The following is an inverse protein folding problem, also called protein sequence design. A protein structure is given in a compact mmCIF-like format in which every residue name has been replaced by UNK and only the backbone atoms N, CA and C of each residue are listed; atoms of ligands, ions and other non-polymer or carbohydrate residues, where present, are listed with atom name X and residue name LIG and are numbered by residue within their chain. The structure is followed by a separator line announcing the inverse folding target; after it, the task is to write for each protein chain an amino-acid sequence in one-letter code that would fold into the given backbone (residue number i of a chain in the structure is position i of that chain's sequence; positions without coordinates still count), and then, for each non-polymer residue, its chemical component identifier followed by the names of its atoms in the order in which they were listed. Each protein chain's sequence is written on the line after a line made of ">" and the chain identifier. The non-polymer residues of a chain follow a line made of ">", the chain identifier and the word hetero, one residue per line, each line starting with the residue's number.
data_IF_838345455711
#
_entry.id   IF_838345455711
#
_cell.length_a   1.000
_cell.length_b   1.000
_cell.length_c   1.000
_cell.angle_alpha   90.00
_cell.angle_beta   90.00
_cell.angle_gamma   90.00
#
_symmetry.space_group_name_H-M   'P 1'
#
loop_
_entity.id
_entity.type
_entity.pdbx_description
1 polymer ?
#
# COMPACT_ATOMS: atom_id res chain seq x y z
N UNK A 1 -29.25 19.93 8.34
CA UNK A 1 -30.40 20.38 8.09
C UNK A 1 -30.86 21.61 9.05
N UNK A 2 -30.73 21.38 10.56
CA UNK A 2 -30.81 22.30 11.46
C UNK A 2 -30.12 24.10 10.68
N UNK A 3 -28.77 23.88 10.22
CA UNK A 3 -28.27 25.20 9.73
C UNK A 3 -29.30 25.90 8.84
N UNK A 4 -29.18 25.35 8.19
CA UNK A 4 -30.09 25.98 6.82
C UNK A 4 -31.32 26.29 7.13
N UNK A 5 -31.79 25.37 7.86
CA UNK A 5 -33.04 26.13 8.94
C UNK A 5 -33.28 27.22 9.65
N UNK A 6 -32.55 27.32 10.15
CA UNK A 6 -32.01 28.39 11.30
C UNK A 6 -31.45 29.56 10.15
N UNK A 7 -31.02 29.73 9.12
CA UNK A 7 -30.94 30.59 8.69
C UNK A 7 -31.95 31.51 7.51
N UNK A 8 -32.76 30.37 7.27
CA UNK A 8 -33.84 30.94 6.73
C UNK A 8 -34.87 31.39 7.81
N UNK A 9 -35.08 31.17 8.63
CA UNK A 9 -35.92 31.69 9.71
C UNK A 9 -35.54 32.86 9.93
N UNK A 10 -33.95 33.14 10.71
CA UNK A 10 -33.13 34.17 10.62
C UNK A 10 -33.69 35.26 9.67
N UNK A 11 -33.28 35.11 8.40
CA UNK A 11 -33.77 35.45 7.51
C UNK A 11 -35.17 36.25 7.34
N UNK A 12 -36.25 35.54 7.28
CA UNK A 12 -37.57 35.91 7.73
C UNK A 12 -37.45 36.70 8.84
N UNK A 13 -36.65 36.90 10.07
CA UNK A 13 -37.00 37.59 11.20
C UNK A 13 -36.70 38.91 11.06
N UNK A 14 -35.17 39.06 10.37
CA UNK A 14 -34.32 40.13 9.35
C UNK A 14 -35.63 40.99 8.72
N UNK A 15 -35.94 40.62 7.65
CA UNK A 15 -37.18 40.86 6.77
C UNK A 15 -38.30 41.77 7.40
N UNK A 16 -38.87 40.65 8.44
CA UNK A 16 -40.26 41.13 9.36
C UNK A 16 -39.93 42.50 10.12
N UNK A 17 -38.51 42.37 10.39
CA UNK A 17 -37.99 43.70 11.43
C UNK A 17 -37.71 45.15 10.60
N UNK A 18 -37.03 44.55 9.73
CA UNK A 18 -36.02 45.89 9.06
C UNK A 18 -36.48 46.19 7.24
N UNK A 19 -37.78 45.44 6.93
CA UNK A 19 -38.07 45.63 5.53
C UNK A 19 -37.31 44.73 4.74
N UNK A 20 -35.86 44.19 4.52
CA UNK A 20 -34.92 44.84 4.11
C UNK A 20 -35.09 42.63 4.05
N UNK A 21 -35.04 42.21 2.42
CA UNK A 21 -35.06 41.09 1.89
C UNK A 21 -33.36 40.80 1.85
N UNK A 22 -32.79 39.91 2.14
CA UNK A 22 -31.86 38.80 2.31
C UNK A 22 -32.28 37.81 1.60
N UNK A 23 -32.99 37.22 1.77
CA UNK A 23 -33.41 35.71 1.73
C UNK A 23 -32.63 34.85 0.27
N UNK A 24 -32.12 35.45 -1.18
CA UNK A 24 -32.17 35.66 -1.60
C UNK A 24 -30.24 35.22 -1.85
N UNK A 25 -30.00 36.39 -0.56
CA UNK A 25 -28.34 35.95 -0.40
C UNK A 25 -27.92 35.04 0.76
N UNK A 26 -29.04 35.14 1.40
CA UNK A 26 -28.75 33.65 2.44
C UNK A 26 -29.23 32.45 1.99
N UNK A 27 -29.98 31.98 0.71
CA UNK A 27 -30.33 31.17 -0.01
C UNK A 27 -29.21 30.89 -1.00
N UNK A 28 -28.28 31.55 -1.07
CA UNK A 28 -27.16 31.45 -2.13
C UNK A 28 -26.06 30.50 -1.24
N UNK A 29 -25.89 31.12 -0.38
CA UNK A 29 -25.02 31.15 1.41
C UNK A 29 -25.52 29.37 1.23
N UNK A 30 -26.64 29.19 1.59
CA UNK A 30 -27.18 27.75 2.10
C UNK A 30 -27.19 26.66 0.86
N UNK A 31 -26.96 27.12 -0.21
CA UNK A 31 -27.16 26.60 -1.54
C UNK A 31 -25.82 25.84 -1.65
N UNK A 32 -24.46 26.89 -1.25
CA UNK A 32 -23.19 26.35 -1.69
C UNK A 32 -22.72 26.01 -0.37
N UNK A 33 -23.30 26.06 0.62
CA UNK A 33 -22.57 24.75 1.91
C UNK A 33 -23.42 23.37 1.62
N UNK A 34 -24.80 23.34 0.99
CA UNK A 34 -25.10 21.90 0.66
C UNK A 34 -24.34 21.55 -0.37
N UNK A 35 -24.14 22.16 -1.65
CA UNK A 35 -23.45 21.59 -2.69
C UNK A 35 -22.53 21.07 -2.21
N UNK A 36 -21.14 21.83 -1.07
CA UNK A 36 -19.91 21.27 -0.80
C UNK A 36 -19.91 20.12 0.11
N UNK A 37 -20.82 20.21 0.88
CA UNK A 37 -21.50 19.20 1.46
C UNK A 37 -21.96 17.82 1.13
N UNK A 38 -22.49 18.21 -0.39
CA UNK A 38 -22.79 16.97 -1.13
C UNK A 38 -21.29 16.78 -2.00
N UNK A 39 -20.28 17.17 -2.55
CA UNK A 39 -19.18 17.27 -3.47
C UNK A 39 -18.63 16.34 -2.45
N UNK A 40 -18.13 16.54 -1.05
CA UNK A 40 -18.05 15.87 0.33
C UNK A 40 -18.34 13.88 0.25
N UNK A 41 -19.49 14.29 0.23
CA UNK A 41 -20.24 12.42 0.52
C UNK A 41 -19.82 11.74 -0.94
N UNK A 42 -19.86 12.37 -2.21
CA UNK A 42 -19.63 11.96 -3.57
C UNK A 42 -18.37 11.16 -3.79
N UNK A 43 -17.70 12.61 -3.07
CA UNK A 43 -16.25 12.20 -2.96
C UNK A 43 -15.73 10.41 -1.76
N UNK A 44 -16.38 11.01 -0.97
CA UNK A 44 -15.75 9.61 0.00
C UNK A 44 -16.55 8.24 -0.37
N UNK A 45 -17.99 8.38 -1.57
CA UNK A 45 -18.25 7.11 -1.20
C UNK A 45 -17.79 6.50 -2.80
N UNK A 46 -16.93 7.67 -4.01
CA UNK A 46 -16.68 6.95 -5.08
C UNK A 46 -15.29 6.61 -4.71
N UNK A 47 -14.43 7.61 -3.52
CA UNK A 47 -12.40 6.91 -3.70
C UNK A 47 -12.55 5.61 -3.50
N UNK A 48 -13.38 4.81 -2.60
CA UNK A 48 -13.24 3.44 -1.82
C UNK A 48 -13.42 2.38 -3.67
N UNK A 49 -14.09 2.91 -4.36
CA UNK A 49 -14.55 2.22 -5.23
C UNK A 49 -13.47 2.53 -6.52
N UNK A 50 -13.04 3.32 -6.63
CA UNK A 50 -11.89 3.66 -7.52
C UNK A 50 -10.49 3.22 -7.35
N UNK A 51 -10.43 2.96 -6.03
CA UNK A 51 -9.33 2.38 -5.27
C UNK A 51 -8.49 3.62 -4.53
N UNK A 52 -8.52 3.64 -3.37
CA UNK A 52 -8.09 4.09 -1.92
C UNK A 52 -6.99 3.33 -1.89
N UNK A 53 -5.53 4.21 -1.21
CA UNK A 53 -4.72 3.64 -0.72
C UNK A 53 -4.91 2.83 1.03
N UNK A 54 -4.67 1.90 1.02
CA UNK A 54 -4.79 0.73 2.04
C UNK A 54 -4.35 1.79 3.56
N UNK A 55 -5.34 1.48 4.85
CA UNK A 55 -4.82 1.96 5.93
C UNK A 55 -3.86 1.22 6.66
N UNK A 56 -2.53 2.17 6.95
CA UNK A 56 -1.26 1.47 7.06
C UNK A 56 -1.48 0.19 8.46
N UNK A 57 -2.31 0.23 9.21
CA UNK A 57 -3.28 -0.42 10.67
C UNK A 57 -3.95 -1.45 9.75
N UNK A 58 -4.37 -1.34 8.91
CA UNK A 58 -5.37 -2.65 8.32
C UNK A 58 -3.96 -3.43 7.12
N UNK A 59 -2.95 -2.58 6.71
CA UNK A 59 -1.78 -3.24 5.85
C UNK A 59 -1.18 -4.17 6.48
N UNK A 60 -0.95 -3.60 7.89
CA UNK A 60 0.04 -4.00 8.68
C UNK A 60 -0.51 -5.61 9.56
N UNK A 61 -2.09 -5.55 9.70
CA UNK A 61 -2.40 -6.28 10.66
C UNK A 61 -3.12 -7.59 9.88
N UNK A 62 -3.06 -7.08 8.15
CA UNK A 62 -3.17 -8.41 7.21
C UNK A 62 -1.60 -8.96 7.04
N UNK A 63 -0.73 -8.36 6.88
CA UNK A 63 1.05 -8.73 6.60
C UNK A 63 1.42 -9.53 8.11
N UNK A 64 1.06 -9.20 9.38
CA UNK A 64 1.26 -10.05 10.39
C UNK A 64 0.73 -11.42 10.55
N UNK A 65 -0.56 -10.82 9.78
CA UNK A 65 -1.76 -11.95 9.81
C UNK A 65 -0.65 -13.38 9.28
N UNK A 66 -0.08 -13.27 8.10
CA UNK A 66 0.14 -14.06 7.36
C UNK A 66 1.37 -14.83 7.64
N UNK A 67 2.28 -13.22 8.11
CA UNK A 67 3.40 -13.81 8.89
C UNK A 67 3.75 -14.66 9.97
N UNK A 68 2.44 -14.71 10.56
CA UNK A 68 2.52 -15.80 11.88
C UNK A 68 2.64 -17.34 11.52
N UNK A 69 2.60 -17.70 10.38
CA UNK A 69 2.68 -19.11 10.05
C UNK A 69 3.77 -19.39 9.71
N UNK A 70 3.98 -20.45 10.23
CA UNK A 70 5.24 -21.58 10.36
C UNK A 70 5.77 -21.90 8.67
N UNK A 71 6.90 -21.60 7.78
CA UNK A 71 6.39 -21.56 6.60
C UNK A 71 6.42 -20.31 5.81
N UNK A 72 5.89 -19.22 6.46
CA UNK A 72 5.94 -17.95 5.57
C UNK A 72 7.42 -17.21 5.93
N UNK A 73 8.26 -17.09 5.26
CA UNK A 73 9.61 -16.17 5.58
C UNK A 73 9.21 -14.56 5.17
N UNK A 74 8.30 -14.02 3.82
CA UNK A 74 8.15 -12.68 4.45
C UNK A 74 6.78 -12.87 3.45
N UNK A 75 6.47 -11.62 3.11
CA UNK A 75 5.30 -10.94 2.56
C UNK A 75 4.96 -10.03 1.83
N UNK A 76 4.56 -9.35 0.19
CA UNK A 76 5.15 -8.00 -0.06
C UNK A 76 3.00 -8.18 -1.29
N UNK A 77 3.68 -6.79 -2.01
CA UNK A 77 2.24 -6.80 -2.67
C UNK A 77 0.94 -6.96 -2.31
N UNK A 78 0.54 -6.42 -1.30
CA UNK A 78 -0.63 -6.56 -0.36
C UNK A 78 -1.47 -5.74 -1.13
N UNK A 79 -2.80 -6.11 -1.77
CA UNK A 79 -4.02 -5.50 -2.00
C UNK A 79 -5.16 -5.59 -1.16
N UNK A 80 -6.10 -4.55 -1.36
CA UNK A 80 -7.39 -4.74 -0.73
C UNK A 80 -8.19 -4.04 -1.40
N UNK A 81 -9.02 -4.49 -1.72
CA UNK A 81 -10.70 -4.37 -2.45
C UNK A 81 -11.30 -4.09 -1.08
N UNK A 82 -12.04 -2.83 -1.30
CA UNK A 82 -13.60 -3.10 -0.08
C UNK A 82 -14.96 -2.88 -1.26
N UNK A 83 -15.49 -3.66 -0.93
CA UNK A 83 -16.69 -3.87 -2.10
C UNK A 83 -18.03 -3.28 -1.02
N UNK A 84 -17.81 -2.61 -0.04
CA UNK A 84 -19.07 -1.81 1.07
C UNK A 84 -19.11 -2.98 2.19
N UNK A 85 -19.85 -2.94 3.38
CA UNK A 85 -19.63 -2.93 4.63
C UNK A 85 -19.56 -4.59 4.59
N UNK A 86 -18.50 -5.39 5.31
CA UNK A 86 -18.16 -6.95 5.65
C UNK A 86 -17.93 -7.62 4.27
N UNK A 87 -17.65 -6.95 2.96
CA UNK A 87 -17.21 -8.09 1.79
C UNK A 87 -15.91 -6.94 1.59
N UNK A 88 -14.85 -7.34 2.02
CA UNK A 88 -13.18 -7.03 1.82
C UNK A 88 -12.82 -8.35 1.07
N UNK A 89 -11.63 -8.31 0.26
CA UNK A 89 -11.49 -8.97 -0.63
C UNK A 89 -9.41 -8.43 -0.67
N UNK A 90 -8.73 -9.60 -0.74
CA UNK A 90 -7.18 -9.14 -0.73
C UNK A 90 -6.21 -10.15 -1.36
N UNK A 91 -5.55 -9.44 -2.02
CA UNK A 91 -4.25 -10.40 -2.69
C UNK A 91 -2.83 -10.04 -1.85
N UNK A 92 -1.71 -11.17 -1.47
CA UNK A 92 -0.72 -10.97 -1.19
C UNK A 92 -0.27 -12.25 -1.69
N UNK A 93 1.70 -11.47 -2.26
CA UNK A 93 2.53 -12.43 -2.17
C UNK A 93 3.21 -13.20 -1.09
N UNK A 94 3.23 -14.43 -0.69
CA UNK A 94 3.72 -15.09 0.51
C UNK A 94 5.36 -15.65 -0.23
N UNK A 95 6.27 -15.32 0.04
CA UNK A 95 7.48 -15.97 0.42
C UNK A 95 7.34 -17.46 0.89
N UNK A 96 7.89 -18.21 0.25
CA UNK A 96 7.66 -19.66 1.21
C UNK A 96 9.48 -20.57 0.77
N UNK A 97 10.06 -21.20 1.16
CA UNK A 97 11.07 -21.53 0.63
C UNK A 97 11.22 -22.71 -0.31
N UNK A 98 11.99 -22.44 -1.57
CA UNK A 98 12.08 -23.18 -2.81
C UNK A 98 11.74 -24.34 -2.89
N UNK A 99 12.08 -25.22 -1.74
CA UNK A 99 12.49 -26.66 -1.24
C UNK A 99 11.43 -27.12 -0.05
N UNK A 100 10.51 -26.82 -0.37
CA UNK A 100 9.32 -26.70 0.58
C UNK A 100 8.37 -27.76 -0.42
N UNK A 101 7.69 -28.88 0.48
CA UNK A 101 6.91 -29.79 -0.28
C UNK A 101 6.01 -28.84 -1.17
N UNK A 102 5.56 -29.11 -2.06
CA UNK A 102 4.66 -28.46 -2.79
C UNK A 102 3.15 -28.55 -2.23
N UNK A 103 2.69 -29.86 -1.59
CA UNK A 103 1.35 -30.04 -1.83
C UNK A 103 1.47 -29.57 -0.11
N UNK A 104 2.35 -29.56 0.82
CA UNK A 104 2.39 -28.78 2.12
C UNK A 104 2.62 -27.28 2.19
N UNK A 105 3.10 -27.20 1.00
CA UNK A 105 2.93 -25.50 1.10
C UNK A 105 1.08 -24.87 0.68
N UNK A 106 1.10 -25.64 -0.08
CA UNK A 106 -0.51 -25.43 -1.03
C UNK A 106 -1.79 -25.78 0.64
N UNK A 107 -1.39 -27.16 1.42
CA UNK A 107 -2.11 -26.96 2.27
C UNK A 107 -2.15 -25.94 3.27
N UNK A 108 -0.99 -25.45 3.51
CA UNK A 108 -0.42 -23.84 4.55
C UNK A 108 -1.08 -22.89 4.01
N UNK A 109 -0.68 -22.69 2.38
CA UNK A 109 -1.79 -21.27 2.32
C UNK A 109 -3.18 -21.52 2.41
N UNK A 110 -3.92 -22.49 1.88
CA UNK A 110 -5.29 -22.89 1.75
C UNK A 110 -5.59 -22.69 3.46
N UNK A 111 -5.13 -23.16 4.15
CA UNK A 111 -5.77 -22.72 5.47
C UNK A 111 -5.22 -21.62 6.32
N UNK A 112 -4.30 -20.84 5.56
CA UNK A 112 -4.15 -19.23 5.97
C UNK A 112 -5.34 -18.39 5.23
N UNK A 113 -5.76 -18.89 4.07
CA UNK A 113 -7.01 -17.87 3.31
C UNK A 113 -8.00 -18.34 4.19
N UNK A 114 -8.54 -19.53 4.61
CA UNK A 114 -9.71 -20.09 5.63
C UNK A 114 -9.84 -19.33 6.87
N UNK A 115 -8.03 -19.25 7.38
CA UNK A 115 -8.73 -18.49 8.83
C UNK A 115 -8.47 -16.93 8.47
N UNK A 116 -8.10 -16.55 7.82
CA UNK A 116 -8.14 -15.31 7.16
C UNK A 116 -10.04 -14.57 7.16
N UNK A 117 -10.83 -15.54 6.58
CA UNK A 117 -11.64 -15.36 6.55
C UNK A 117 -12.95 -15.43 7.74
N UNK A 118 -12.25 -16.28 8.61
CA UNK A 118 -12.65 -16.58 10.26
C UNK A 118 -11.95 -15.42 10.78
N UNK A 119 -11.49 -15.05 11.16
CA UNK A 119 -10.06 -14.16 11.92
C UNK A 119 -10.56 -12.63 11.31
N UNK A 120 -10.21 -11.95 10.21
CA UNK A 120 -10.06 -11.07 9.58
C UNK A 120 -11.66 -10.26 8.87
N UNK A 121 -12.63 -11.27 8.38
CA UNK A 121 -13.69 -11.13 7.77
C UNK A 121 -13.20 -10.50 6.25
N UNK A 122 -11.64 -11.34 6.00
CA UNK A 122 -11.38 -10.79 4.54
C UNK A 122 -11.22 -11.83 3.54
N UNK A 123 -11.47 -11.78 2.26
CA UNK A 123 -11.46 -12.94 1.69
C UNK A 123 -10.31 -12.66 1.08
N UNK A 124 -9.35 -13.63 1.31
CA UNK A 124 -7.58 -13.53 1.11
C UNK A 124 -7.18 -14.60 -0.14
N UNK A 125 -6.76 -14.23 -1.36
CA UNK A 125 -5.82 -14.56 -1.96
C UNK A 125 -4.36 -14.71 -1.92
N UNK A 126 -3.95 -16.02 -1.68
CA UNK A 126 -2.50 -15.32 -1.59
C UNK A 126 -1.46 -16.03 -2.87
N UNK A 127 -0.62 -15.50 -3.87
CA UNK A 127 0.01 -15.64 -4.46
C UNK A 127 1.45 -16.82 -3.55
N UNK A 128 1.95 -17.59 -4.21
CA UNK A 128 3.61 -17.73 -3.50
C UNK A 128 4.37 -18.02 -3.95
N UNK A 129 4.87 -17.64 -3.59
CA UNK A 129 6.82 -17.02 -4.17
C UNK A 129 7.76 -18.18 -3.41
N UNK A 130 8.37 -18.95 -4.54
CA UNK A 130 9.78 -19.50 -3.99
C UNK A 130 10.79 -19.10 -3.89
N UNK A 131 11.34 -19.15 -2.59
CA UNK A 131 12.75 -18.18 -2.58
C UNK A 131 13.48 -19.17 -2.47
N UNK A 132 14.72 -18.77 -2.60
CA UNK A 132 16.19 -19.60 -2.43
C UNK A 132 16.50 -19.47 -0.52
N UNK A 133 16.74 -20.02 0.23
CA UNK A 133 17.14 -20.15 1.56
C UNK A 133 18.31 -21.13 1.84
N UNK A 134 18.58 -21.58 0.41
CA UNK A 134 19.69 -22.80 1.16
C UNK A 134 21.14 -21.87 0.73
N UNK A 135 21.08 -21.07 -1.16
CA UNK A 135 22.53 -20.77 -1.55
C UNK A 135 22.90 -19.75 -0.28
N UNK A 136 24.19 -20.15 -0.13
CA UNK A 136 24.78 -18.95 0.96
C UNK A 136 24.91 -17.85 0.23
N UNK A 137 25.32 -17.54 -1.67
CA UNK A 137 25.53 -16.81 -2.39
C UNK A 137 24.86 -15.95 -2.37
N UNK A 138 23.14 -16.54 -2.60
CA UNK A 138 22.22 -15.95 -2.55
C UNK A 138 21.69 -15.19 -1.27
N UNK A 139 21.76 -15.85 -0.37
CA UNK A 139 21.51 -15.09 0.87
C UNK A 139 22.22 -14.14 1.42
N UNK A 140 23.50 -14.39 1.01
CA UNK A 140 24.76 -12.58 1.04
C UNK A 140 24.29 -12.09 0.73
N UNK A 141 23.95 -12.19 -0.82
CA UNK A 141 23.83 -10.77 -1.68
C UNK A 141 22.21 -10.05 -1.38
N UNK A 142 21.11 -10.99 -1.16
CA UNK A 142 20.11 -10.44 -0.64
C UNK A 142 20.66 -9.47 0.79
N UNK A 143 21.30 -10.01 1.84
CA UNK A 143 21.49 -9.16 2.64
C UNK A 143 22.57 -7.41 2.34
N UNK A 144 23.51 -7.89 1.36
CA UNK A 144 24.03 -6.38 0.61
C UNK A 144 22.96 -6.17 -0.02
N UNK A 145 21.99 -6.26 -0.40
CA UNK A 145 21.05 -5.52 -1.20
C UNK A 145 20.01 -4.77 -0.28
N UNK A 146 19.73 -5.75 0.60
CA UNK A 146 18.83 -4.93 1.37
C UNK A 146 19.37 -4.08 2.22
N UNK A 147 20.94 -4.35 3.36
CA UNK A 147 21.35 -3.09 4.14
C UNK A 147 21.95 -2.14 3.08
N UNK A 148 21.92 -1.92 1.40
CA UNK A 148 22.32 -0.68 0.97
C UNK A 148 21.61 0.01 1.09
N UNK A 149 20.20 -0.35 0.10
CA UNK A 149 19.14 -0.01 0.41
C UNK A 149 18.46 1.03 1.78
N UNK A 150 18.52 0.08 2.76
CA UNK A 150 18.32 0.57 3.88
C UNK A 150 19.10 1.81 4.03
N UNK A 151 20.31 1.81 3.79
CA UNK A 151 21.01 3.17 4.46
C UNK A 151 20.80 4.22 3.60
N UNK A 152 20.41 4.13 2.16
CA UNK A 152 19.75 5.18 1.09
C UNK A 152 18.21 5.84 1.55
N UNK A 153 17.51 4.39 1.55
CA UNK A 153 16.12 4.81 2.34
C UNK A 153 15.46 3.93 3.30
N UNK A 154 14.82 4.09 4.41
CA UNK A 154 14.65 3.22 5.22
C UNK A 154 12.58 2.83 5.20
N UNK A 155 12.25 3.33 3.84
CA UNK A 155 11.29 3.42 3.52
C UNK A 155 11.12 2.10 2.57
N UNK A 156 12.07 2.10 1.72
CA UNK A 156 12.62 0.90 0.68
C UNK A 156 12.16 -0.06 1.18
N UNK A 157 12.17 -1.43 0.11
CA UNK A 157 12.15 -2.62 0.58
C UNK A 157 12.41 -3.54 -1.21
N UNK A 158 13.09 -4.25 -0.88
CA UNK A 158 13.02 -4.92 -2.23
C UNK A 158 12.55 -6.74 -1.73
N UNK A 159 11.87 -7.32 -3.30
CA UNK A 159 11.58 -8.66 -2.89
C UNK A 159 11.81 -9.18 -4.78
N UNK A 160 12.03 -10.59 -4.87
CA UNK A 160 12.16 -11.53 -6.13
C UNK A 160 13.65 -11.34 -6.17
N UNK A 161 14.24 -11.05 -5.49
CA UNK A 161 15.96 -11.24 -5.42
C UNK A 161 16.01 -12.43 -6.38
N UNK A 162 17.11 -12.62 -7.54
CA UNK A 162 17.42 -13.63 -8.22
C UNK A 162 19.10 -13.09 -8.58
N UNK A 163 19.84 -14.15 -8.52
CA UNK A 163 21.30 -14.04 -8.36
C UNK A 163 21.86 -15.04 -9.85
N UNK A 164 21.93 -14.36 -11.20
CA UNK A 164 21.97 -14.91 -12.24
C UNK A 164 23.95 -14.90 -12.55
N UNK A 165 24.63 -15.67 -12.30
CA UNK A 165 26.05 -16.09 -12.38
C UNK A 165 26.22 -15.96 -13.70
N UNK A 166 27.30 -15.13 -14.66
CA UNK A 166 27.38 -14.77 -15.94
C UNK A 166 29.28 -14.80 -15.99
N UNK A 167 29.35 -14.81 -17.06
CA UNK A 167 31.37 -15.08 -17.58
C UNK A 167 31.28 -13.44 -17.20
N UNK A 168 32.11 -13.33 -15.81
CA UNK A 168 32.69 -12.10 -15.33
C UNK A 168 32.14 -11.04 -14.88
N UNK A 169 30.74 -11.71 -14.68
CA UNK A 169 29.30 -10.81 -14.13
C UNK A 169 28.60 -11.38 -13.31
N UNK A 170 27.76 -10.75 -12.07
CA UNK A 170 26.76 -11.38 -11.42
C UNK A 170 25.38 -10.39 -11.42
N UNK A 171 24.56 -10.74 -12.38
CA UNK A 171 23.08 -10.19 -12.48
C UNK A 171 22.31 -10.36 -11.27
N UNK A 172 22.44 -9.07 -10.76
CA UNK A 172 20.75 -9.02 -9.59
C UNK A 172 19.58 -8.48 -10.02
N UNK A 173 18.77 -9.56 -9.92
CA UNK A 173 17.25 -9.12 -10.42
C UNK A 173 16.41 -9.05 -9.88
N UNK A 174 15.80 -7.67 -8.99
CA UNK A 174 14.96 -8.04 -8.33
C UNK A 174 13.94 -6.53 -8.52
N UNK A 175 12.82 -6.45 -7.60
CA UNK A 175 11.69 -5.72 -7.90
C UNK A 175 11.88 -4.58 -6.07
N UNK A 176 11.62 -3.56 -6.79
CA UNK A 176 12.37 -2.32 -5.46
C UNK A 176 10.99 -1.44 -5.23
N UNK A 177 10.59 -1.70 -3.93
CA UNK A 177 8.86 -0.80 -3.73
C UNK A 177 9.77 0.35 -3.15
N UNK A 178 8.79 1.42 -3.56
CA UNK A 178 9.39 2.80 -3.09
C UNK A 178 8.14 3.35 -2.68
N UNK A 179 7.74 4.73 -1.94
CA UNK A 179 6.51 5.43 -1.15
C UNK A 179 5.97 5.58 -2.66
N UNK A 180 4.74 5.58 -2.55
CA UNK A 180 3.69 6.16 -3.22
C UNK A 180 3.92 7.55 -4.00
N UNK A 181 4.32 8.41 -3.35
CA UNK A 181 4.47 10.10 -3.19
C UNK A 181 5.95 10.35 -4.15
N UNK A 182 6.82 8.87 -4.46
CA UNK A 182 8.07 9.19 -5.05
C UNK A 182 7.40 9.33 -6.85
N UNK A 183 8.16 10.36 -7.04
CA UNK A 183 8.34 10.97 -8.54
C UNK A 183 9.09 9.84 -9.47
N UNK A 184 9.04 10.16 -11.03
CA UNK A 184 10.41 9.18 -11.40
C UNK A 184 11.44 9.88 -11.75
N UNK A 185 11.73 11.20 -11.59
CA UNK A 185 13.03 11.80 -10.54
C UNK A 185 13.79 11.09 -9.77
N UNK A 186 13.29 10.65 -8.24
CA UNK A 186 13.16 10.35 -7.05
C UNK A 186 13.62 9.04 -7.84
N UNK A 187 12.94 7.97 -8.15
CA UNK A 187 12.96 6.69 -8.20
C UNK A 187 14.50 6.37 -9.51
N UNK A 188 14.80 7.11 -10.24
CA UNK A 188 15.56 7.33 -10.63
C UNK A 188 17.08 7.57 -10.13
N UNK A 189 17.34 8.22 -9.29
CA UNK A 189 18.07 8.71 -8.42
C UNK A 189 18.53 7.48 -7.45
N UNK A 190 17.36 7.03 -6.54
CA UNK A 190 17.67 6.22 -5.71
C UNK A 190 17.76 4.73 -6.31
N UNK A 191 17.71 4.82 -7.54
CA UNK A 191 18.10 2.85 -8.65
C UNK A 191 19.56 3.14 -8.74
N UNK A 192 20.05 4.59 -9.38
CA UNK A 192 21.33 5.23 -9.50
C UNK A 192 22.16 5.04 -8.16
N UNK A 193 21.73 5.81 -7.29
CA UNK A 193 22.57 5.29 -6.13
C UNK A 193 22.76 3.84 -5.51
N UNK A 194 21.56 3.24 -5.23
CA UNK A 194 21.56 1.89 -5.48
C UNK A 194 22.46 0.59 -6.03
N UNK A 195 22.93 1.12 -7.55
CA UNK A 195 23.88 0.62 -8.34
C UNK A 195 25.27 1.01 -7.87
N UNK A 196 25.31 2.15 -7.98
CA UNK A 196 26.88 2.86 -7.43
C UNK A 196 27.18 1.68 -6.44
N UNK A 197 26.44 1.64 -5.29
CA UNK A 197 26.58 1.45 -3.69
C UNK A 197 26.92 0.15 -3.90
N UNK A 198 26.31 -1.03 -4.63
CA UNK A 198 26.22 -2.04 -4.39
C UNK A 198 27.47 -2.60 -6.02
N UNK A 199 28.01 -2.15 -6.97
CA UNK A 199 29.07 -1.85 -7.32
C UNK A 199 30.19 -1.62 -6.15
N UNK A 200 29.91 -0.55 -5.37
CA UNK A 200 31.28 -0.66 -4.41
C UNK A 200 31.86 -2.03 -3.57
N UNK A 201 30.50 -2.59 -3.34
CA UNK A 201 30.81 -3.88 -2.44
C UNK A 201 31.14 -5.06 -3.68
N UNK A 202 30.95 -5.09 -4.88
CA UNK A 202 31.31 -6.10 -5.69
C UNK A 202 31.10 -5.66 -7.20
N UNK A 203 32.20 -4.97 -7.69
CA UNK A 203 32.33 -4.40 -8.95
C UNK A 203 31.50 -5.20 -10.36
N UNK A 204 31.61 -6.49 -9.79
CA UNK A 204 30.85 -7.71 -11.06
C UNK A 204 29.38 -7.32 -10.96
N UNK A 205 28.66 -6.83 -10.09
CA UNK A 205 27.36 -6.45 -10.05
C UNK A 205 26.60 -5.65 -11.21
N UNK A 206 25.70 -6.25 -11.78
CA UNK A 206 24.69 -5.77 -12.17
C UNK A 206 23.77 -5.96 -11.64
N UNK A 207 22.92 -5.04 -11.55
CA UNK A 207 21.35 -4.76 -10.98
C UNK A 207 20.47 -4.65 -12.66
N UNK A 208 19.35 -5.04 -12.18
CA UNK A 208 18.13 -5.22 -13.42
C UNK A 208 16.84 -4.89 -12.39
N UNK A 209 16.39 -3.94 -12.09
CA UNK A 209 15.64 -3.36 -11.09
C UNK A 209 14.73 -3.05 -11.78
N UNK A 210 13.46 -3.70 -11.05
CA UNK A 210 11.55 -2.88 -11.15
C UNK A 210 10.95 -2.42 -10.21
N UNK A 211 11.02 -0.72 -10.70
CA UNK A 211 10.63 -0.06 -9.63
C UNK A 211 9.04 -0.47 -9.40
N UNK A 212 8.33 -0.84 -8.09
CA UNK A 212 7.21 -0.56 -7.89
C UNK A 212 6.58 0.01 -6.67
N UNK A 213 5.04 0.31 -6.93
CA UNK A 213 4.80 1.26 -5.87
C UNK A 213 4.31 1.10 -4.39
N UNK A 214 4.20 1.20 -3.24
CA UNK A 214 3.55 0.90 -2.07
C UNK A 214 1.91 0.87 -2.26
N UNK A 215 1.20 -0.11 -1.97
CA UNK A 215 0.18 0.37 -2.07
C UNK A 215 -0.43 0.58 -0.28
N UNK A 216 0.53 1.06 0.44
CA UNK A 216 0.57 1.72 2.04
C UNK A 216 0.45 3.00 1.64
N UNK A 217 -0.95 3.67 1.96
CA UNK A 217 -1.32 5.28 2.47
C UNK A 217 0.08 5.66 3.06
N UNK A 218 0.76 6.90 3.00
CA UNK A 218 1.17 7.52 3.54
C UNK A 218 1.29 7.60 5.14
N UNK A 219 1.70 7.37 5.99
CA UNK A 219 1.59 7.68 7.23
C UNK A 219 1.27 9.52 8.08
N UNK A 220 -0.02 9.78 7.43
CA UNK A 220 -0.78 10.91 7.59
C UNK A 220 -0.33 11.29 9.03
N UNK A 221 0.38 12.28 9.75
CA UNK A 221 0.02 12.91 11.15
C UNK A 221 -0.84 13.43 11.14
N UNK A 222 -1.97 13.60 10.54
CA UNK A 222 -2.71 14.74 10.56
C UNK A 222 -4.25 14.06 11.41
N UNK A 223 -4.34 13.40 12.61
CA UNK A 223 -5.11 13.42 13.25
C UNK A 223 -4.94 14.78 14.56
N UNK A 224 -4.91 15.54 14.17
CA UNK A 224 -5.29 16.83 15.23
C UNK A 224 -6.85 17.22 14.93
#
# INVERSE_FOLDING_TARGET
>A
DVITTSATILSLVIFRLTGLNIDGIVGIGVALVVMWAGVGIAKDTLEPLIGEAIDPEEYDKVKHFVERYQGIEGTHDLIIHNYGPNQSMASIHAEVPNDADIEEAHELIDRIERDAVDELGILLVIHMDPIEMRDEQVMTVRGEVEAALKELDSQCSIHDLRVVNGMGQINLIFDMVVPFEYDEEEKNNLQLQLMEKLQEIDKRYQCVITMEHSYKAPVSYTHL
#
